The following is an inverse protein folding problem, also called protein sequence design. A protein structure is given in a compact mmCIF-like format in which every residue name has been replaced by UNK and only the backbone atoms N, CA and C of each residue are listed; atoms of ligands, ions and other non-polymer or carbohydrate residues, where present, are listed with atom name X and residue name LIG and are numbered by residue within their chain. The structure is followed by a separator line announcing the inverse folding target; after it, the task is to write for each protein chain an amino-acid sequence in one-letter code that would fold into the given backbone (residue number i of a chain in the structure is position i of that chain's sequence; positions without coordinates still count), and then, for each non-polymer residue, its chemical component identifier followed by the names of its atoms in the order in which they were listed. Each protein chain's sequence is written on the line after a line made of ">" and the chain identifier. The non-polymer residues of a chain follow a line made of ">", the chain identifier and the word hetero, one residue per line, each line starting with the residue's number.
data_IF_182010048887
#
_entry.id   IF_182010048887
#
_cell.length_a   1.000
_cell.length_b   1.000
_cell.length_c   1.000
_cell.angle_alpha   90.00
_cell.angle_beta   90.00
_cell.angle_gamma   90.00
#
_symmetry.space_group_name_H-M   'P 1'
#
loop_
_entity.id
_entity.type
_entity.pdbx_description
1 polymer ?
#
# COMPACT_ATOMS: atom_id res chain seq x y z
N UNK A 1 37.75 36.53 29.71
CA UNK A 1 36.93 35.92 28.43
C UNK A 1 35.89 35.12 29.06
N UNK A 2 34.74 35.72 29.21
CA UNK A 2 32.80 34.75 29.07
C UNK A 2 33.23 33.61 28.73
N UNK A 3 33.28 32.26 29.17
CA UNK A 3 33.05 30.99 28.49
C UNK A 3 31.62 30.98 28.19
N UNK A 4 31.26 30.73 26.42
CA UNK A 4 29.50 30.47 26.61
C UNK A 4 29.51 29.05 27.08
N UNK A 5 28.59 28.75 27.36
CA UNK A 5 27.87 27.37 27.67
C UNK A 5 27.00 27.17 25.73
N UNK A 6 27.23 25.36 26.00
CA UNK A 6 26.90 25.27 24.79
C UNK A 6 25.24 25.76 24.39
N UNK A 7 25.17 25.95 23.34
CA UNK A 7 23.79 26.82 22.84
C UNK A 7 23.00 25.52 22.07
N UNK A 8 21.73 25.40 22.12
CA UNK A 8 21.36 24.65 21.21
C UNK A 8 20.62 24.75 20.00
N UNK A 9 21.15 24.02 19.04
CA UNK A 9 20.92 24.82 17.41
C UNK A 9 19.30 25.01 16.94
N UNK A 10 19.17 25.89 16.89
CA UNK A 10 17.71 25.94 15.88
C UNK A 10 17.37 24.76 15.86
N UNK A 11 17.70 24.14 14.50
CA UNK A 11 16.89 22.80 14.13
C UNK A 11 16.75 21.72 15.10
N UNK A 12 17.31 22.29 16.09
CA UNK A 12 16.71 21.01 17.21
C UNK A 12 15.57 21.29 17.79
N UNK A 13 15.31 22.06 18.19
CA UNK A 13 14.11 22.81 18.43
C UNK A 13 12.63 22.93 17.22
N UNK A 14 13.17 22.93 15.60
CA UNK A 14 12.41 22.67 15.18
C UNK A 14 11.63 20.97 15.05
N UNK A 15 12.57 20.25 15.03
CA UNK A 15 12.83 18.92 15.25
C UNK A 15 12.30 18.39 16.44
N UNK A 16 12.31 18.86 17.35
CA UNK A 16 11.54 18.50 18.14
C UNK A 16 9.54 18.78 18.42
N UNK A 17 9.56 19.98 18.17
CA UNK A 17 8.66 20.73 17.69
C UNK A 17 7.63 19.88 16.43
N UNK A 18 8.31 19.19 15.68
CA UNK A 18 8.11 18.21 14.31
C UNK A 18 7.67 16.97 14.64
N UNK A 19 8.37 16.22 16.16
CA UNK A 19 8.34 15.09 16.62
C UNK A 19 6.90 15.09 17.45
N UNK A 20 6.82 16.45 18.07
CA UNK A 20 5.12 16.87 18.56
C UNK A 20 3.83 16.89 17.84
N UNK A 21 4.18 17.37 16.65
CA UNK A 21 2.91 17.75 15.74
C UNK A 21 3.27 16.34 15.41
N UNK A 22 4.28 15.44 14.58
CA UNK A 22 3.88 14.26 14.37
C UNK A 22 2.66 13.02 15.18
N UNK A 23 3.18 13.30 16.40
CA UNK A 23 2.39 12.48 17.74
C UNK A 23 1.50 13.01 17.99
N UNK A 24 1.16 14.27 17.58
CA UNK A 24 -0.34 14.85 17.57
C UNK A 24 -1.14 14.43 16.66
N UNK A 25 -0.73 14.25 15.53
CA UNK A 25 -1.48 14.22 14.26
C UNK A 25 -1.67 12.44 13.64
N UNK A 26 -1.13 11.99 14.35
CA UNK A 26 -1.16 10.35 14.52
C UNK A 26 -2.15 9.86 14.89
N UNK A 27 -3.01 8.16 15.02
CA UNK A 27 -4.26 8.04 15.81
C UNK A 27 -3.38 7.65 16.95
N UNK A 28 -4.02 8.07 18.45
CA UNK A 28 -3.77 8.04 19.69
C UNK A 28 -3.26 6.34 19.87
N UNK A 29 -4.26 5.78 19.19
CA UNK A 29 -4.06 4.07 19.78
C UNK A 29 -3.30 3.39 19.14
N UNK A 30 -2.13 4.68 18.33
CA UNK A 30 -1.31 3.63 17.36
C UNK A 30 0.45 4.18 18.64
N UNK A 31 1.13 2.92 18.33
CA UNK A 31 2.35 3.20 18.90
C UNK A 31 3.62 3.41 18.09
N UNK A 32 3.96 4.56 18.39
CA UNK A 32 5.28 5.25 17.95
C UNK A 32 6.77 4.86 18.37
N UNK A 33 7.11 4.02 18.22
CA UNK A 33 8.76 3.71 18.88
C UNK A 33 9.90 4.33 18.38
N UNK A 34 10.94 5.03 18.98
CA UNK A 34 12.02 5.64 18.51
C UNK A 34 12.80 4.08 17.19
N UNK A 35 13.35 4.36 16.77
CA UNK A 35 14.08 3.61 15.91
C UNK A 35 15.50 3.34 16.45
N UNK A 36 16.81 2.81 16.66
CA UNK A 36 18.05 2.97 17.04
C UNK A 36 18.66 1.67 17.03
N UNK A 37 19.80 1.97 15.86
CA UNK A 37 20.31 3.09 15.76
C UNK A 37 20.07 3.43 14.68
N UNK A 38 19.96 4.90 14.26
CA UNK A 38 18.98 5.49 13.24
C UNK A 38 20.08 5.33 11.85
N UNK A 39 20.00 4.78 10.81
CA UNK A 39 20.14 4.34 9.51
C UNK A 39 19.64 5.50 8.78
N UNK A 40 18.97 6.63 8.79
CA UNK A 40 17.90 7.51 8.64
C UNK A 40 16.87 7.19 8.77
N UNK A 41 16.66 6.25 9.89
CA UNK A 41 14.89 5.93 10.08
C UNK A 41 14.83 6.43 11.61
N UNK A 42 13.35 7.45 11.89
CA UNK A 42 13.38 7.86 13.04
C UNK A 42 12.41 6.92 13.59
N UNK A 43 11.21 6.58 13.18
CA UNK A 43 10.39 5.62 13.69
C UNK A 43 9.98 4.27 13.57
N UNK A 44 9.52 3.40 14.45
CA UNK A 44 8.63 2.34 13.85
C UNK A 44 7.36 2.65 14.16
N UNK A 45 6.67 2.63 13.14
CA UNK A 45 4.63 2.37 13.74
C UNK A 45 4.38 1.02 14.41
N UNK A 46 3.66 0.76 15.18
CA UNK A 46 2.65 -0.14 15.14
C UNK A 46 1.25 0.45 15.26
N UNK A 47 0.22 -0.60 14.37
CA UNK A 47 -1.02 -0.29 14.15
C UNK A 47 -1.87 -1.13 14.75
N UNK A 48 -3.01 -0.51 15.66
CA UNK A 48 -4.12 -0.71 16.23
C UNK A 48 -5.23 -0.58 15.80
N UNK A 49 -6.25 -1.83 16.08
CA UNK A 49 -7.58 -2.04 15.80
C UNK A 49 -8.29 -0.27 16.40
N UNK A 50 -8.75 0.49 15.41
CA UNK A 50 -9.58 1.60 15.70
C UNK A 50 -10.17 1.74 17.10
N UNK A 51 -10.25 2.93 17.62
CA UNK A 51 -10.03 3.42 18.81
C UNK A 51 -11.75 3.29 19.58
N UNK A 52 -12.55 2.66 19.04
CA UNK A 52 -13.70 2.49 19.46
C UNK A 52 -14.13 1.51 20.20
N UNK A 53 -12.59 0.61 20.87
CA UNK A 53 -12.75 -0.37 22.05
C UNK A 53 -11.45 0.08 22.95
N UNK A 54 -12.03 -0.10 24.45
CA UNK A 54 -11.33 0.24 25.32
C UNK A 54 -9.95 -0.26 25.33
N UNK A 55 -9.88 -1.37 24.95
CA UNK A 55 -8.28 -2.27 24.80
C UNK A 55 -8.37 -2.53 23.18
N UNK A 56 -7.87 -1.50 22.17
CA UNK A 56 -7.66 -1.53 21.10
C UNK A 56 -6.69 -2.86 20.72
N UNK A 57 -6.42 -4.20 20.05
CA UNK A 57 -5.52 -4.78 19.58
C UNK A 57 -4.76 -4.60 18.45
N UNK A 58 -3.67 -5.00 18.91
CA UNK A 58 -2.32 -5.11 18.16
C UNK A 58 -2.56 -5.48 16.75
N UNK A 59 -2.42 -5.15 15.51
CA UNK A 59 -2.53 -5.56 14.10
C UNK A 59 -1.54 -6.66 13.97
N UNK A 60 -0.30 -6.59 14.46
CA UNK A 60 1.12 -6.77 14.14
C UNK A 60 1.80 -6.44 12.66
N UNK A 61 0.40 -5.20 12.72
CA UNK A 61 0.91 -4.06 11.05
C UNK A 61 1.71 -3.18 10.93
N UNK A 62 3.35 -3.11 10.63
CA UNK A 62 3.59 -1.99 10.93
C UNK A 62 4.56 -1.64 9.70
N UNK A 63 5.35 0.15 10.10
CA UNK A 63 5.85 0.56 9.11
C UNK A 63 6.39 1.53 9.55
N UNK A 64 7.42 1.82 9.10
CA UNK A 64 8.74 2.98 9.85
C UNK A 64 8.31 4.64 9.02
N UNK A 65 9.19 5.37 9.90
CA UNK A 65 9.02 6.81 9.55
C UNK A 65 10.61 7.42 9.36
N UNK A 66 10.63 7.74 8.23
CA UNK A 66 11.36 8.86 8.43
C UNK A 66 11.29 10.57 8.82
N UNK A 67 11.67 11.29 9.17
CA UNK A 67 10.44 12.69 9.76
C UNK A 67 11.92 13.80 9.58
N UNK A 68 11.11 14.59 8.33
CA UNK A 68 11.59 16.13 8.19
C UNK A 68 11.30 17.16 8.94
N UNK A 69 11.79 17.96 9.51
CA UNK A 69 10.77 18.86 9.84
C UNK A 69 11.46 20.27 9.61
N UNK A 70 10.60 21.18 9.23
CA UNK A 70 10.73 22.51 8.29
C UNK A 70 9.59 24.19 8.97
N UNK A 71 10.25 24.77 9.09
CA UNK A 71 8.93 26.23 9.23
C UNK A 71 8.90 26.76 8.11
N UNK A 72 9.48 26.83 7.00
CA UNK A 72 9.43 26.92 5.91
C UNK A 72 10.04 26.17 4.72
N UNK A 73 8.59 25.43 4.53
CA UNK A 73 8.55 24.45 3.48
C UNK A 73 8.43 25.09 1.84
N UNK A 74 9.57 24.30 1.58
CA UNK A 74 9.25 24.51 -0.10
C UNK A 74 7.98 24.06 -1.19
N UNK A 75 7.01 24.46 -0.93
CA UNK A 75 5.38 23.99 -1.44
C UNK A 75 6.37 24.38 -3.40
N UNK A 76 5.49 23.95 -4.30
CA UNK A 76 5.43 24.68 -5.75
C UNK A 76 4.80 23.36 -6.80
N UNK A 77 4.20 23.96 -7.38
CA UNK A 77 3.53 22.99 -8.81
C UNK A 77 4.05 22.10 -9.60
N UNK A 78 3.80 20.77 -9.45
CA UNK A 78 4.58 20.02 -9.93
C UNK A 78 3.15 19.32 -11.75
N UNK A 79 4.28 19.85 -12.58
CA UNK A 79 3.10 19.01 -13.77
C UNK A 79 3.26 17.81 -14.17
N UNK A 80 2.56 16.89 -13.78
CA UNK A 80 2.35 15.40 -14.42
C UNK A 80 1.82 14.99 -15.40
N UNK A 81 2.53 14.15 -16.04
CA UNK A 81 2.40 13.62 -17.47
C UNK A 81 1.94 12.55 -17.11
N UNK A 82 1.17 11.68 -18.54
CA UNK A 82 0.58 10.33 -18.50
C UNK A 82 1.81 9.53 -18.67
N UNK A 83 1.88 8.03 -17.81
CA UNK A 83 3.00 7.69 -18.87
C UNK A 83 2.13 5.86 -19.05
N UNK A 84 2.93 5.12 -19.33
CA UNK A 84 3.18 3.53 -19.39
C UNK A 84 3.43 3.25 -17.94
N UNK A 85 2.63 1.91 -18.04
CA UNK A 85 2.98 0.47 -16.56
C UNK A 85 4.82 0.87 -16.69
N UNK A 86 5.37 1.06 -15.96
CA UNK A 86 6.96 1.16 -15.30
C UNK A 86 7.48 -0.18 -14.68
N UNK A 87 6.56 -0.71 -14.62
CA UNK A 87 6.86 -2.53 -14.07
C UNK A 87 6.96 -2.87 -15.25
N UNK A 88 7.31 -2.58 -16.56
CA UNK A 88 6.69 -3.44 -17.87
C UNK A 88 7.87 -2.43 -19.11
N UNK A 89 8.32 -1.39 -18.29
CA UNK A 89 9.76 -1.17 -19.17
C UNK A 89 9.95 0.20 -18.65
N UNK A 90 10.86 1.03 -18.78
CA UNK A 90 11.06 2.46 -18.35
C UNK A 90 9.92 3.31 -18.50
N UNK A 91 10.39 4.71 -18.43
CA UNK A 91 9.09 5.97 -18.13
C UNK A 91 9.37 6.32 -19.40
N UNK A 92 8.28 6.35 -20.24
CA UNK A 92 8.11 7.19 -21.34
C UNK A 92 6.75 8.33 -20.62
N UNK A 93 6.65 9.25 -20.85
CA UNK A 93 5.60 10.51 -20.71
C UNK A 93 5.39 10.92 -22.02
N UNK A 94 3.71 11.18 -21.80
CA UNK A 94 3.26 11.92 -22.74
C UNK A 94 3.92 13.67 -23.06
N UNK A 95 3.99 13.98 -24.31
CA UNK A 95 4.21 15.48 -23.96
C UNK A 95 3.81 16.45 -23.50
N UNK A 96 2.40 16.08 -23.58
CA UNK A 96 1.84 17.55 -22.76
C UNK A 96 1.00 16.91 -21.49
N UNK A 97 1.31 17.75 -20.51
CA UNK A 97 0.65 17.48 -19.26
C UNK A 97 -0.57 17.25 -19.02
N UNK A 98 -0.84 16.40 -17.84
CA UNK A 98 -2.47 15.68 -17.82
C UNK A 98 -2.77 16.40 -16.78
N UNK A 99 -2.16 16.69 -15.67
CA UNK A 99 -2.77 17.53 -14.69
C UNK A 99 -1.30 18.24 -13.55
N UNK A 100 -1.84 19.21 -12.69
CA UNK A 100 -0.66 19.58 -11.91
C UNK A 100 -1.44 19.29 -10.54
N UNK A 101 -0.73 19.27 -9.70
CA UNK A 101 -0.35 19.38 -7.93
C UNK A 101 0.47 19.90 -7.59
N UNK A 102 0.02 20.25 -6.01
CA UNK A 102 1.00 20.93 -5.03
C UNK A 102 1.83 19.96 -4.27
N UNK A 103 3.33 20.21 -4.57
CA UNK A 103 3.93 18.90 -4.04
C UNK A 103 4.96 19.83 -2.84
N UNK A 104 5.44 19.10 -1.84
CA UNK A 104 6.60 19.29 -0.89
C UNK A 104 7.35 19.05 -1.52
N UNK A 105 8.50 19.88 -1.32
CA UNK A 105 10.07 19.59 -2.31
C UNK A 105 11.05 19.50 -0.95
N UNK A 106 11.78 18.42 -0.93
CA UNK A 106 12.52 17.65 0.18
C UNK A 106 13.87 17.38 -1.05
N UNK A 107 14.96 17.61 -0.60
CA UNK A 107 16.44 16.83 -1.40
C UNK A 107 16.61 16.05 0.12
N UNK A 108 16.84 14.85 -0.50
CA UNK A 108 17.61 13.81 0.28
C UNK A 108 18.96 13.21 -0.44
N UNK A 109 20.11 12.87 0.43
CA UNK A 109 20.44 12.58 0.54
C UNK A 109 20.81 10.81 -0.28
N UNK A 110 21.53 10.81 -1.56
CA UNK A 110 21.31 9.31 -2.49
C UNK A 110 21.45 8.28 -1.64
N UNK A 111 22.52 8.65 -0.36
CA UNK A 111 22.61 7.19 0.79
C UNK A 111 21.48 6.91 1.33
N UNK A 112 20.86 7.93 1.86
CA UNK A 112 19.57 7.24 2.63
C UNK A 112 18.58 6.79 1.14
N UNK A 113 18.10 7.45 0.51
CA UNK A 113 17.71 6.33 -0.57
C UNK A 113 17.77 5.04 -0.97
N UNK A 114 19.63 4.58 -0.98
CA UNK A 114 19.98 3.42 -1.37
C UNK A 114 19.88 2.65 -0.22
N UNK A 115 19.42 3.34 1.18
CA UNK A 115 19.57 2.32 2.31
C UNK A 115 18.52 2.01 2.34
N UNK A 116 16.87 2.66 1.68
CA UNK A 116 15.74 2.52 2.21
C UNK A 116 15.15 1.56 0.93
N UNK A 117 16.10 1.21 -0.54
CA UNK A 117 16.32 0.58 -1.22
C UNK A 117 16.72 -0.78 -1.17
N UNK A 118 17.83 -1.06 0.07
CA UNK A 118 18.22 -2.07 0.44
C UNK A 118 16.90 -2.82 1.46
N UNK A 119 16.28 -1.97 1.67
CA UNK A 119 15.24 -2.87 3.03
C UNK A 119 14.07 -3.83 2.32
N UNK A 120 14.60 -3.64 0.81
CA UNK A 120 13.16 -3.53 -0.09
C UNK A 120 11.67 -3.47 0.19
N UNK A 121 11.03 -3.89 -0.65
CA UNK A 121 9.72 -3.20 -1.20
C UNK A 121 8.46 -3.79 0.27
N UNK A 122 9.18 -4.74 0.79
CA UNK A 122 8.17 -5.67 1.64
C UNK A 122 8.18 -4.30 3.11
N UNK A 123 9.08 -4.12 3.42
CA UNK A 123 8.97 -3.22 4.49
C UNK A 123 9.01 -1.79 4.57
N UNK A 124 7.64 -1.05 4.29
CA UNK A 124 7.23 0.44 4.00
C UNK A 124 7.89 1.44 4.66
N UNK A 125 8.31 2.24 4.03
CA UNK A 125 9.20 3.47 4.65
C UNK A 125 8.61 4.54 4.03
N UNK A 126 8.09 5.07 5.02
CA UNK A 126 7.17 6.96 4.67
C UNK A 126 8.07 7.92 5.10
N UNK A 127 8.18 8.66 3.86
CA UNK A 127 9.20 10.04 4.08
C UNK A 127 7.83 11.01 4.70
N UNK A 128 7.96 11.77 6.33
CA UNK A 128 7.05 12.76 6.48
C UNK A 128 7.74 13.65 6.51
N UNK A 129 6.93 14.69 6.24
CA UNK A 129 7.67 16.04 6.34
C UNK A 129 6.12 16.71 7.50
N UNK A 130 6.89 16.92 8.50
CA UNK A 130 6.32 18.00 9.56
C UNK A 130 6.65 19.60 9.34
N UNK A 131 5.10 20.46 8.34
CA UNK A 131 4.81 21.60 8.35
C UNK A 131 4.54 22.63 9.56
N UNK A 132 5.17 22.75 10.11
CA UNK A 132 5.36 23.75 11.89
C UNK A 132 4.77 24.94 11.31
N UNK A 133 4.52 25.55 10.33
CA UNK A 133 3.83 26.99 10.01
C UNK A 133 2.48 26.37 9.88
N UNK A 134 2.08 25.36 8.99
CA UNK A 134 0.66 24.81 8.93
C UNK A 134 -0.18 23.84 9.67
N UNK A 135 0.88 23.36 10.66
CA UNK A 135 0.28 22.69 11.49
C UNK A 135 0.19 20.95 10.56
N UNK A 136 0.66 20.52 9.68
CA UNK A 136 0.37 19.58 8.34
C UNK A 136 1.78 18.27 8.91
N UNK A 137 1.62 17.48 8.79
CA UNK A 137 1.96 16.24 8.57
C UNK A 137 1.81 15.58 6.79
N UNK A 138 3.08 15.44 5.99
CA UNK A 138 2.69 15.49 4.21
C UNK A 138 3.62 14.07 4.14
N UNK A 139 3.12 13.26 3.67
CA UNK A 139 3.72 11.35 3.71
C UNK A 139 4.24 11.31 2.07
N UNK A 140 4.98 10.20 1.76
CA UNK A 140 5.41 9.58 0.48
C UNK A 140 5.73 8.41 1.23
N UNK A 141 4.96 7.39 0.64
CA UNK A 141 6.27 5.56 0.40
C UNK A 141 7.68 6.19 -0.43
N UNK A 142 8.92 5.82 0.57
CA UNK A 142 9.87 6.26 -0.56
C UNK A 142 10.55 4.82 -1.27
N UNK A 143 9.92 3.62 -0.51
CA UNK A 143 10.49 2.36 -1.45
C UNK A 143 9.53 2.29 -2.86
N UNK A 144 8.07 2.92 -2.59
CA UNK A 144 7.15 2.85 -4.11
C UNK A 144 7.84 4.53 -4.66
N UNK A 145 8.42 5.37 -4.14
CA UNK A 145 8.85 6.54 -4.57
C UNK A 145 10.29 6.33 -5.90
N UNK A 146 11.14 5.27 -5.45
CA UNK A 146 12.55 4.53 -5.76
C UNK A 146 11.87 3.88 -6.83
N UNK A 147 11.36 2.62 -6.23
CA UNK A 147 10.83 1.87 -7.29
C UNK A 147 10.19 2.32 -8.42
N UNK A 148 9.22 3.21 -8.16
CA UNK A 148 8.02 3.51 -9.33
C UNK A 148 8.42 4.74 -10.00
N UNK A 149 9.35 5.48 -9.24
CA UNK A 149 9.81 6.79 -10.06
C UNK A 149 11.20 6.95 -10.26
N UNK A 150 12.31 6.90 -9.42
CA UNK A 150 13.59 6.91 -9.85
C UNK A 150 13.90 5.83 -10.54
N UNK A 151 14.16 4.87 -10.63
CA UNK A 151 14.35 3.71 -10.98
C UNK A 151 14.23 3.60 -12.67
N UNK A 152 13.03 4.07 -13.09
CA UNK A 152 12.49 4.11 -14.22
C UNK A 152 12.78 5.17 -15.24
N UNK A 153 13.16 6.52 -14.05
CA UNK A 153 13.03 7.81 -14.80
C UNK A 153 14.87 7.50 -14.83
N UNK A 154 15.65 7.70 -14.48
CA UNK A 154 16.73 7.63 -14.35
C UNK A 154 17.78 6.25 -14.79
N UNK A 155 18.64 6.50 -15.84
CA UNK A 155 19.32 5.72 -16.04
C UNK A 155 20.57 4.77 -14.64
N UNK A 156 21.35 5.55 -13.71
CA UNK A 156 21.14 5.44 -12.37
C UNK A 156 20.82 6.92 -11.52
N UNK A 157 20.03 6.44 -10.80
CA UNK A 157 19.48 7.46 -10.02
C UNK A 157 20.72 7.88 -8.37
N UNK A 158 21.59 6.77 -8.61
CA UNK A 158 22.84 7.01 -7.53
C UNK A 158 24.07 8.36 -7.80
N UNK A 159 23.94 8.77 -9.81
CA UNK A 159 25.07 9.62 -10.41
C UNK A 159 25.02 11.16 -9.60
N UNK A 160 23.93 11.03 -8.81
CA UNK A 160 23.87 12.50 -8.13
C UNK A 160 24.12 12.20 -6.22
N UNK A 161 24.50 12.85 -5.52
CA UNK A 161 24.86 13.24 -4.33
C UNK A 161 23.13 13.15 -3.65
N UNK A 162 22.21 13.71 -4.09
CA UNK A 162 21.00 14.34 -4.26
C UNK A 162 20.29 14.02 -4.82
N UNK A 163 18.80 14.05 -4.39
CA UNK A 163 17.52 13.69 -5.14
C UNK A 163 16.57 14.81 -4.74
N UNK A 164 15.81 14.98 -5.33
CA UNK A 164 14.79 15.76 -4.85
C UNK A 164 13.40 15.34 -4.89
N UNK A 165 12.93 14.87 -3.99
CA UNK A 165 11.64 13.92 -3.56
C UNK A 165 10.23 15.35 -3.09
N UNK A 166 9.18 14.46 -4.41
CA UNK A 166 7.62 15.20 -4.55
C UNK A 166 6.91 14.60 -3.37
N UNK A 167 6.36 15.43 -2.59
CA UNK A 167 5.10 14.98 -1.32
C UNK A 167 3.89 15.49 -1.64
N UNK A 168 3.05 14.95 -2.04
CA UNK A 168 1.93 15.55 -3.06
C UNK A 168 1.33 16.38 -1.44
N UNK A 169 0.51 17.36 -1.81
CA UNK A 169 -0.14 17.94 -0.82
C UNK A 169 -1.15 17.41 0.17
N UNK A 170 -1.83 16.26 -1.29
CA UNK A 170 -3.28 15.86 -0.56
C UNK A 170 -2.76 14.69 0.96
N UNK A 171 -1.46 14.32 0.35
CA UNK A 171 -1.45 13.02 0.86
C UNK A 171 -1.30 13.68 2.50
N UNK A 172 -1.92 14.10 3.67
CA UNK A 172 -1.84 14.57 4.71
C UNK A 172 -2.47 13.69 5.67
N UNK A 173 -1.36 13.32 6.73
CA UNK A 173 -1.28 12.08 7.94
C UNK A 173 -2.82 11.98 8.64
N UNK A 174 -3.35 13.28 9.20
CA UNK A 174 -4.33 13.88 9.90
C UNK A 174 -5.82 13.60 8.72
N UNK A 175 -6.06 13.43 7.75
CA UNK A 175 -7.02 13.76 7.03
C UNK A 175 -7.76 11.62 6.85
N UNK A 176 -8.79 11.62 6.46
CA UNK A 176 -9.40 10.19 6.33
C UNK A 176 -8.64 9.57 5.67
N UNK A 177 -8.51 10.05 4.81
CA UNK A 177 -7.55 9.55 3.07
C UNK A 177 -6.18 8.99 3.83
N UNK A 178 -5.87 9.69 4.41
CA UNK A 178 -4.51 9.99 4.30
C UNK A 178 -4.12 8.73 5.74
N UNK A 179 -5.29 8.43 6.46
CA UNK A 179 -5.23 7.33 8.41
C UNK A 179 -5.02 6.38 6.74
N UNK A 180 -6.52 6.04 6.33
CA UNK A 180 -6.69 4.46 5.27
C UNK A 180 -5.11 4.88 4.65
N UNK A 181 -4.36 5.57 3.86
CA UNK A 181 -3.03 5.37 3.32
C UNK A 181 -2.25 4.76 4.73
N UNK A 182 -1.68 5.36 5.84
CA UNK A 182 -1.24 4.57 6.32
C UNK A 182 -1.50 3.00 7.28
N UNK A 183 -2.88 2.67 7.11
CA UNK A 183 -3.34 1.54 7.29
C UNK A 183 -2.85 0.42 6.51
N UNK A 184 -3.29 0.79 4.96
CA UNK A 184 -2.62 0.44 3.72
C UNK A 184 -1.40 -0.25 3.61
N UNK A 185 -0.44 0.69 4.13
CA UNK A 185 0.87 0.31 4.06
C UNK A 185 1.70 -0.35 5.21
N UNK A 186 0.90 0.01 6.50
CA UNK A 186 0.92 -0.99 7.38
C UNK A 186 0.72 -2.64 7.13
N UNK A 187 -0.03 -2.70 6.28
CA UNK A 187 -0.77 -4.39 6.08
C UNK A 187 0.47 -4.38 5.12
N UNK A 188 1.64 -4.27 4.49
CA UNK A 188 2.20 -4.79 3.45
C UNK A 188 2.57 -5.87 3.38
N UNK A 189 3.32 -6.13 4.34
CA UNK A 189 3.88 -7.35 4.96
C UNK A 189 3.36 -8.84 4.75
N UNK A 190 1.58 -8.60 5.63
CA UNK A 190 0.85 -9.39 5.58
C UNK A 190 0.43 -9.81 3.82
N UNK A 191 0.12 -8.77 3.59
CA UNK A 191 -0.34 -8.71 1.58
C UNK A 191 0.65 -9.42 1.19
N UNK A 192 1.81 -9.20 1.29
CA UNK A 192 2.73 -9.89 0.27
C UNK A 192 2.91 -11.59 0.81
N UNK A 193 2.63 -12.15 2.25
CA UNK A 193 2.70 -13.45 2.33
C UNK A 193 0.95 -13.78 2.09
N UNK A 194 0.05 -13.50 2.01
CA UNK A 194 -1.36 -13.95 1.49
C UNK A 194 -1.27 -14.00 0.35
N UNK A 195 -0.38 -12.85 -0.32
CA UNK A 195 -0.22 -13.04 -2.18
C UNK A 195 0.87 -14.29 -2.30
N UNK A 196 1.50 -14.17 -2.07
CA UNK A 196 2.45 -15.49 -2.04
C UNK A 196 1.77 -16.77 -1.71
N UNK A 197 0.90 -16.86 -1.27
CA UNK A 197 0.27 -18.11 -0.34
C UNK A 197 -0.66 -18.28 -1.48
N UNK A 198 -1.26 -17.23 -2.26
CA UNK A 198 -2.65 -17.47 -3.61
C UNK A 198 -1.81 -18.01 -4.44
N UNK A 199 -0.76 -17.62 -4.84
CA UNK A 199 -0.16 -17.85 -6.62
C UNK A 199 0.55 -19.35 -5.99
N UNK A 200 0.96 -19.75 -4.76
CA UNK A 200 0.83 -21.42 -4.43
C UNK A 200 -0.66 -22.42 -4.26
N UNK A 201 -1.19 -21.40 -3.81
CA UNK A 201 -2.40 -22.55 -3.86
C UNK A 201 -3.19 -22.20 -5.10
N UNK A 202 -3.10 -21.50 -5.88
CA UNK A 202 -3.56 -21.56 -7.43
C UNK A 202 -2.95 -22.23 -8.35
N UNK A 203 -1.73 -22.36 -8.17
CA UNK A 203 -0.45 -23.93 -9.00
C UNK A 203 -1.47 -24.34 -8.39
N UNK A 204 -0.72 -25.05 -7.18
CA UNK A 204 -1.70 -26.29 -6.45
C UNK A 204 -3.01 -26.85 -6.74
N UNK A 205 -3.83 -26.36 -7.25
CA UNK A 205 -5.27 -26.38 -7.84
C UNK A 205 -5.04 -27.15 -8.94
N UNK A 206 -4.21 -26.08 -10.10
CA UNK A 206 -4.15 -26.77 -11.01
C UNK A 206 -3.30 -28.18 -11.38
N UNK A 207 -2.71 -28.54 -10.62
CA UNK A 207 -1.55 -29.71 -10.42
C UNK A 207 -3.25 -30.41 -10.23
N UNK A 208 -3.94 -30.57 -9.46
CA UNK A 208 -4.89 -31.51 -8.51
C UNK A 208 -6.12 -31.62 -9.33
N UNK A 209 -6.30 -30.88 -10.72
CA UNK A 209 -7.32 -30.43 -11.56
C UNK A 209 -8.04 -32.02 -11.69
N UNK A 210 -7.13 -32.77 -12.06
CA UNK A 210 -7.95 -34.27 -12.26
C UNK A 210 -7.63 -35.25 -11.06
N UNK A 211 -7.27 -34.60 -10.20
CA UNK A 211 -7.72 -35.28 -8.70
C UNK A 211 -8.60 -34.86 -8.23
N UNK A 212 -8.33 -34.95 -6.93
CA UNK A 212 -9.10 -34.00 -5.30
C UNK A 212 -8.95 -32.83 -5.20
N UNK A 213 -8.96 -32.03 -5.99
CA UNK A 213 -9.17 -30.68 -6.37
C UNK A 213 -10.11 -29.95 -5.18
N UNK A 214 -10.88 -30.87 -5.29
CA UNK A 214 -12.21 -30.12 -4.26
C UNK A 214 -11.53 -30.22 -2.67
N UNK A 215 -10.82 -31.17 -2.31
CA UNK A 215 -10.57 -31.21 -0.49
C UNK A 215 -9.28 -30.42 -0.80
N UNK A 216 -9.04 -30.51 -1.79
CA UNK A 216 -7.88 -29.70 -1.50
C UNK A 216 -7.88 -28.13 -1.46
N UNK A 217 -9.19 -27.69 -2.04
CA UNK A 217 -9.92 -26.15 -2.54
C UNK A 217 -10.56 -25.65 -0.97
N UNK A 218 -11.14 -27.04 -0.24
CA UNK A 218 -11.86 -26.44 0.79
C UNK A 218 -10.47 -26.22 2.14
N UNK A 219 -10.03 -27.34 1.80
CA UNK A 219 -8.25 -27.09 3.15
C UNK A 219 -7.54 -25.37 2.42
N UNK A 220 -7.27 -25.25 1.33
CA UNK A 220 -7.06 -23.51 1.45
C UNK A 220 -7.73 -22.75 1.47
N UNK A 221 -9.33 -22.62 1.31
CA UNK A 221 -10.21 -21.86 1.93
C UNK A 221 -10.05 -21.31 3.04
N UNK A 222 -10.20 -22.47 4.01
CA UNK A 222 -9.79 -22.66 5.52
C UNK A 222 -8.92 -22.06 6.19
N UNK A 223 -7.83 -22.09 5.91
CA UNK A 223 -6.59 -21.78 5.59
C UNK A 223 -6.52 -20.11 5.33
N UNK A 224 -7.32 -19.52 4.64
CA UNK A 224 -6.74 -17.95 4.13
C UNK A 224 -8.04 -17.30 4.73
N UNK A 225 -8.91 -17.60 5.27
CA UNK A 225 -10.04 -17.03 5.36
C UNK A 225 -10.03 -16.71 6.47
N UNK A 226 -8.91 -17.14 7.84
CA UNK A 226 -8.01 -16.72 9.08
C UNK A 226 -7.52 -15.51 8.64
N UNK A 227 -7.29 -14.84 7.38
CA UNK A 227 -6.62 -13.42 7.43
C UNK A 227 -7.72 -12.54 8.04
N UNK A 228 -6.92 -11.25 8.84
CA UNK A 228 -7.56 -10.28 9.74
C UNK A 228 -7.64 -9.36 8.40
N UNK A 229 -7.09 -8.99 7.28
CA UNK A 229 -6.92 -7.77 6.46
C UNK A 229 -8.50 -8.05 5.42
N UNK A 230 -9.21 -9.28 5.55
CA UNK A 230 -10.15 -9.45 4.98
C UNK A 230 -11.57 -8.25 5.29
N UNK A 231 -11.45 -7.92 6.74
CA UNK A 231 -12.55 -6.83 7.15
C UNK A 231 -11.93 -5.47 7.14
N UNK A 232 -10.56 -5.37 6.67
CA UNK A 232 -10.31 -4.01 6.26
C UNK A 232 -9.72 -3.94 4.79
N UNK A 233 -11.07 -3.51 4.08
CA UNK A 233 -11.11 -3.39 2.20
C UNK A 233 -11.91 -1.93 1.96
N UNK A 234 -11.40 -1.10 2.90
CA UNK A 234 -11.56 0.33 2.47
C UNK A 234 -10.91 0.71 1.07
N UNK A 235 -9.88 0.93 1.15
CA UNK A 235 -8.45 1.03 0.34
C UNK A 235 -8.53 0.55 -1.05
N UNK A 236 -8.85 -0.92 -0.82
CA UNK A 236 -9.37 -2.08 -2.20
C UNK A 236 -10.22 -2.94 -1.95
N UNK A 237 -11.58 -2.30 -2.63
CA UNK A 237 -12.51 -3.34 -2.72
C UNK A 237 -12.77 -4.27 -3.33
N UNK A 238 -11.58 -4.27 -4.43
CA UNK A 238 -11.53 -5.95 -5.07
C UNK A 238 -11.07 -6.87 -4.05
N UNK A 239 -10.46 -6.83 -2.91
CA UNK A 239 -9.92 -7.41 -2.53
C UNK A 239 -11.36 -8.07 -1.37
N UNK A 240 -12.09 -6.92 -0.78
CA UNK A 240 -13.49 -7.40 -0.45
C UNK A 240 -14.64 -8.01 -1.40
N UNK A 241 -14.43 -8.10 -2.35
CA UNK A 241 -14.96 -8.75 -3.40
C UNK A 241 -14.68 -10.33 -3.66
N UNK A 242 -13.19 -10.81 -3.62
CA UNK A 242 -12.85 -12.00 -3.17
C UNK A 242 -13.05 -12.39 -2.11
N UNK A 243 -12.95 -11.71 -0.83
CA UNK A 243 -12.92 -12.19 0.86
C UNK A 243 -14.83 -12.58 0.65
N UNK A 244 -15.66 -12.13 -0.41
CA UNK A 244 -17.29 -12.25 -0.33
C UNK A 244 -17.66 -13.79 -1.10
N UNK A 245 -16.84 -14.01 -1.91
CA UNK A 245 -16.41 -15.34 -2.91
C UNK A 245 -16.03 -16.68 -2.06
N UNK A 246 -15.41 -16.42 -1.16
CA UNK A 246 -14.42 -16.66 -0.22
C UNK A 246 -14.96 -17.19 1.21
N UNK A 247 -15.76 -16.68 1.63
CA UNK A 247 -16.87 -16.85 2.47
C UNK A 247 -17.91 -17.82 2.21
N UNK A 248 -18.49 -17.32 0.41
CA UNK A 248 -19.95 -18.09 -0.28
C UNK A 248 -19.34 -19.52 -0.20
N UNK A 249 -17.89 -19.62 -0.53
CA UNK A 249 -17.70 -20.81 -0.86
C UNK A 249 -17.20 -21.99 0.66
N UNK A 250 -17.07 -21.18 1.34
CA UNK A 250 -17.12 -22.20 2.93
C UNK A 250 -18.26 -22.67 3.34
N UNK A 251 -19.27 -21.52 3.11
CA UNK A 251 -20.56 -21.58 3.57
C UNK A 251 -21.27 -22.36 2.70
N UNK A 252 -21.78 -22.36 1.29
CA UNK A 252 -22.11 -23.39 0.27
C UNK A 252 -21.10 -23.94 -0.48
N UNK A 253 -19.97 -24.03 -0.68
CA UNK A 253 -19.54 -25.13 -1.31
C UNK A 253 -19.47 -24.23 -2.79
N UNK A 254 -20.09 -23.11 -3.08
CA UNK A 254 -19.47 -22.42 -4.25
C UNK A 254 -18.94 -20.80 -3.82
N UNK A 255 -17.76 -20.25 -5.01
CA UNK A 255 -17.87 -19.25 -4.54
C UNK A 255 -19.09 -17.91 -5.26
N UNK A 256 -19.81 -18.29 -6.57
CA UNK A 256 -20.66 -17.41 -7.05
C UNK A 256 -19.92 -16.27 -7.73
N UNK A 257 -19.06 -16.72 -8.56
CA UNK A 257 -18.10 -15.63 -9.66
C UNK A 257 -18.79 -15.79 -10.91
N UNK A 258 -19.05 -16.88 -11.30
CA UNK A 258 -19.84 -16.42 -12.69
C UNK A 258 -21.67 -16.68 -12.60
N UNK A 259 -21.97 -15.11 -12.86
CA UNK A 259 -23.57 -15.21 -13.17
C UNK A 259 -23.85 -16.35 -14.44
N UNK A 260 -25.38 -16.93 -13.74
CA UNK A 260 -25.76 -17.98 -14.58
C UNK A 260 -26.85 -16.93 -15.04
N UNK A 261 -26.73 -16.03 -16.01
CA UNK A 261 -27.60 -15.16 -17.02
C UNK A 261 -28.69 -15.93 -17.80
N UNK A 262 -28.69 -17.35 -17.85
CA UNK A 262 -29.44 -18.22 -18.97
C UNK A 262 -30.10 -19.01 -18.01
N UNK A 263 -31.58 -19.02 -18.16
CA UNK A 263 -32.52 -20.20 -17.77
C UNK A 263 -32.09 -21.16 -18.92
N UNK A 264 -31.52 -21.95 -18.64
CA UNK A 264 -31.26 -23.50 -18.98
C UNK A 264 -32.69 -24.27 -20.18
N UNK A 265 -32.33 -24.29 -21.06
CA UNK A 265 -33.16 -25.17 -22.20
C UNK A 265 -33.58 -26.75 -21.84
N UNK A 266 -34.22 -27.28 -21.04
CA UNK A 266 -33.94 -28.84 -21.40
C UNK A 266 -33.49 -29.53 -22.45
N UNK A 267 -31.54 -29.73 -21.77
CA UNK A 267 -30.99 -31.22 -22.62
C UNK A 267 -30.25 -31.50 -20.86
N UNK A 268 -31.46 -32.99 -20.85
CA UNK A 268 -31.06 -33.90 -19.46
C UNK A 268 -29.85 -34.37 -19.44
N UNK A 269 -29.26 -34.70 -20.50
CA UNK A 269 -27.90 -35.39 -20.54
C UNK A 269 -26.40 -34.60 -20.73
N UNK A 270 -26.45 -33.86 -21.09
CA UNK A 270 -25.43 -32.86 -21.16
C UNK A 270 -25.47 -31.71 -20.07
N UNK A 271 -26.14 -31.60 -19.22
CA UNK A 271 -26.47 -30.43 -18.35
C UNK A 271 -25.74 -30.92 -17.13
N UNK A 272 -25.77 -32.15 -16.86
CA UNK A 272 -25.20 -32.56 -15.40
C UNK A 272 -23.02 -32.50 -15.65
N UNK A 273 -22.75 -32.60 -16.78
CA UNK A 273 -21.22 -32.60 -17.09
C UNK A 273 -20.97 -31.15 -17.15
N UNK A 274 -21.56 -30.54 -17.69
CA UNK A 274 -21.26 -28.69 -17.91
C UNK A 274 -22.04 -28.37 -16.63
N UNK A 275 -22.72 -28.92 -15.83
CA UNK A 275 -23.06 -27.52 -14.42
C UNK A 275 -22.10 -27.93 -13.25
N UNK A 276 -21.12 -29.48 -13.52
CA UNK A 276 -20.31 -29.75 -12.61
C UNK A 276 -19.05 -28.73 -13.36
N UNK A 277 -18.76 -28.97 -14.83
CA UNK A 277 -17.84 -28.39 -14.93
C UNK A 277 -17.64 -26.98 -14.74
N UNK A 278 -18.98 -26.03 -15.02
CA UNK A 278 -18.96 -24.54 -14.82
C UNK A 278 -19.00 -24.59 -13.08
N UNK A 279 -19.42 -25.51 -12.25
CA UNK A 279 -19.23 -25.41 -10.86
C UNK A 279 -17.73 -25.65 -10.62
N UNK A 280 -16.87 -26.18 -11.19
CA UNK A 280 -15.38 -26.72 -11.04
C UNK A 280 -14.72 -25.19 -11.53
N UNK A 281 -15.08 -24.72 -12.53
CA UNK A 281 -14.49 -23.63 -13.30
C UNK A 281 -15.12 -22.33 -12.09
N UNK A 282 -16.27 -22.31 -11.21
CA UNK A 282 -16.34 -21.26 -10.43
C UNK A 282 -15.18 -21.00 -9.58
N UNK A 283 -15.19 -22.22 -8.94
CA UNK A 283 -14.08 -22.77 -7.68
C UNK A 283 -12.25 -21.76 -7.95
N UNK A 284 -12.30 -22.24 -9.51
CA UNK A 284 -10.78 -22.14 -9.72
C UNK A 284 -10.57 -20.74 -10.09
N UNK A 285 -11.90 -20.00 -10.62
CA UNK A 285 -11.82 -19.15 -11.12
C UNK A 285 -11.50 -17.83 -9.37
N UNK A 286 -11.64 -18.52 -8.78
CA UNK A 286 -11.77 -17.67 -7.18
C UNK A 286 -10.01 -17.79 -7.24
N UNK A 287 -9.52 -18.85 -6.61
CA UNK A 287 -8.39 -18.82 -6.88
C UNK A 287 -7.47 -18.25 -7.84
N UNK A 288 -7.60 -18.34 -9.29
CA UNK A 288 -7.07 -17.29 -10.66
C UNK A 288 -7.32 -15.79 -9.92
N UNK A 289 -8.17 -15.47 -9.57
CA UNK A 289 -8.12 -14.17 -8.97
C UNK A 289 -7.34 -13.67 -8.43
N UNK A 290 -7.55 -14.72 -6.71
CA UNK A 290 -6.89 -14.26 -5.39
C UNK A 290 -5.09 -14.39 -6.03
N UNK A 291 -4.90 -15.12 -7.05
CA UNK A 291 -3.29 -15.31 -7.77
C UNK A 291 -3.18 -14.03 -8.37
N UNK A 292 -4.04 -13.16 -9.03
CA UNK A 292 -4.16 -11.73 -9.96
C UNK A 292 -3.63 -10.58 -8.92
N UNK A 293 -3.99 -10.39 -7.56
CA UNK A 293 -4.02 -9.29 -6.53
C UNK A 293 -2.72 -9.03 -6.77
N UNK A 294 -1.16 -10.03 -6.25
CA UNK A 294 -0.38 -9.82 -6.36
C UNK A 294 0.33 -8.77 -7.61
N UNK A 295 -0.19 -9.11 -8.96
CA UNK A 295 0.31 -8.42 -10.22
C UNK A 295 -0.47 -6.67 -9.62
N UNK A 296 -1.81 -6.85 -9.56
CA UNK A 296 -2.69 -5.40 -9.33
C UNK A 296 -1.69 -5.01 -8.23
N UNK A 297 -1.43 -5.24 -6.86
CA UNK A 297 -0.56 -4.59 -6.39
C UNK A 297 0.53 -3.75 -7.22
N UNK A 298 1.19 -4.50 -7.45
CA UNK A 298 2.81 -3.76 -8.25
C UNK A 298 2.33 -3.18 -9.69
N UNK A 299 1.52 -3.26 -10.13
CA UNK A 299 1.60 -2.34 -11.87
C UNK A 299 0.52 -1.26 -11.05
N UNK A 300 -0.13 -1.27 -9.94
CA UNK A 300 -1.17 0.25 -10.00
C UNK A 300 -1.34 0.36 -8.19
N UNK A 301 -1.48 -0.79 -7.55
CA UNK A 301 -1.66 -0.16 -5.89
C UNK A 301 -0.50 0.65 -5.15
N UNK A 302 0.73 0.31 -5.17
CA UNK A 302 2.04 0.91 -5.06
C UNK A 302 1.81 2.41 -5.61
N UNK A 303 1.53 2.37 -6.78
CA UNK A 303 1.80 4.03 -7.24
C UNK A 303 0.73 4.90 -6.78
N UNK A 304 -0.32 4.39 -5.64
CA UNK A 304 -1.31 4.94 -4.93
C UNK A 304 -0.37 6.08 -3.53
N UNK A 305 -0.63 7.13 -3.97
CA UNK A 305 -0.40 8.29 -3.06
C UNK A 305 1.26 8.90 -3.72
N UNK A 306 1.72 8.45 -4.75
CA UNK A 306 2.60 9.05 -5.43
C UNK A 306 1.96 10.32 -6.07
N UNK A 307 3.30 11.06 -6.91
CA UNK A 307 2.78 12.27 -7.31
C UNK A 307 3.15 11.60 -8.73
N UNK A 308 2.15 10.90 -9.61
CA UNK A 308 2.16 10.47 -10.36
C UNK A 308 0.61 10.82 -11.41
N UNK A 309 0.34 10.60 -12.42
CA UNK A 309 -0.71 10.60 -12.84
C UNK A 309 -1.68 9.57 -12.35
N UNK A 310 -1.10 8.61 -12.86
CA UNK A 310 -2.04 7.18 -12.38
C UNK A 310 -2.21 7.14 -10.61
N UNK A 311 -1.50 7.29 -9.69
CA UNK A 311 -1.17 7.80 -8.78
C UNK A 311 -2.41 8.75 -7.90
N UNK A 312 -2.18 9.66 -9.02
CA UNK A 312 -3.99 10.81 -8.49
C UNK A 312 -5.03 10.25 -9.13
N UNK A 313 -5.42 9.77 -10.20
CA UNK A 313 -6.40 8.71 -10.81
C UNK A 313 -7.41 8.09 -9.84
N UNK A 314 -6.18 7.30 -9.10
CA UNK A 314 -6.64 6.02 -8.26
C UNK A 314 -6.62 6.10 -6.71
N UNK A 315 -5.79 7.14 -6.13
CA UNK A 315 -5.45 7.31 -5.12
C UNK A 315 -6.49 7.59 -3.95
N UNK A 316 -7.89 7.90 -4.11
CA UNK A 316 -9.19 8.42 -3.11
C UNK A 316 -9.70 7.14 -3.04
N UNK A 317 -10.46 6.68 -1.90
CA UNK A 317 -11.40 6.03 -1.46
C UNK A 317 -12.54 6.43 -1.99
N UNK A 318 -13.83 6.48 -2.47
CA UNK A 318 -15.18 6.67 -2.90
C UNK A 318 -15.59 7.54 -1.03
N UNK A 319 -15.81 8.63 -0.82
CA UNK A 319 -16.49 9.25 0.57
C UNK A 319 -17.94 8.67 0.36
N UNK A 320 -18.37 7.74 0.81
CA UNK A 320 -20.10 7.65 0.93
C UNK A 320 -21.04 9.25 1.39
N UNK A 321 -21.65 9.71 0.77
CA UNK A 321 -21.99 10.58 0.15
C UNK A 321 -23.18 10.30 1.32
#
# INVERSE_FOLDING_TARGET
>A
MVGHAKRRAPQHLIDERGIALLKRVMPVNWVLREYRPDYGLDYAVEVFEDAGTPYPQTLGEHFFIQLKSTDSPKIGSLQLHRRGNVEKGREKLDDEPSMSIETYRLSLETSELVTIERMGVGLPVLLVIADLTRERCIFVCLNDYIDKILVPRFDDYRDKEHRTIHLPCTNDVSGTVGRIALRWYAKRSKLFSAFQRFTFQHSELNWAENGDWRSLAEHFAQKIARYDFWDDVEMCPIIGHYRDGLRRFIETGQPGLIERSIPLVDVRTFEGEMDDHLRKVDVFLLWQGLSILPKNYEDVWREWFLPTDLGQALSTPMEET
#
